data_IF_233022363085
#
_entry.id   IF_233022363085
#
_cell.length_a   1.000
_cell.length_b   1.000
_cell.length_c   1.000
_cell.angle_alpha   90.00
_cell.angle_beta   90.00
_cell.angle_gamma   90.00
#
_symmetry.space_group_name_H-M   'P 1'
#
loop_
_entity.id
_entity.type
_entity.pdbx_description
1 polymer ?
#
# COMPACT_ATOMS: atom_id res chain seq x y z
N UNK A 1 -17.82 -27.11 -0.90
CA UNK A 1 -17.42 -26.36 -2.23
C UNK A 1 -17.16 -24.83 -1.65
N UNK A 2 -15.38 -24.30 -1.28
CA UNK A 2 -15.13 -23.21 -0.37
C UNK A 2 -15.93 -22.09 -1.40
N UNK A 3 -15.71 -20.98 -0.25
CA UNK A 3 -16.45 -19.58 -0.33
C UNK A 3 -15.77 -18.63 -1.78
N UNK A 4 -14.28 -19.21 -1.55
CA UNK A 4 -13.27 -18.61 -2.81
C UNK A 4 -13.66 -19.31 -4.09
N UNK A 5 -14.45 -20.73 -4.24
CA UNK A 5 -14.78 -20.92 -6.23
C UNK A 5 -15.87 -20.08 -6.10
N UNK A 6 -16.22 -19.72 -5.50
CA UNK A 6 -17.59 -19.26 -5.59
C UNK A 6 -17.68 -17.60 -6.25
N UNK A 7 -16.53 -16.97 -5.56
CA UNK A 7 -16.15 -15.46 -6.23
C UNK A 7 -15.09 -15.48 -6.98
N UNK A 8 -14.17 -16.93 -7.86
CA UNK A 8 -13.90 -17.23 -8.91
C UNK A 8 -14.52 -16.92 -9.97
N UNK A 9 -15.95 -17.65 -9.94
CA UNK A 9 -17.08 -17.65 -11.10
C UNK A 9 -17.15 -16.35 -11.77
N UNK A 10 -17.10 -14.89 -10.67
CA UNK A 10 -17.40 -13.64 -11.45
C UNK A 10 -15.61 -13.27 -12.44
N UNK A 11 -16.03 -13.07 -13.25
CA UNK A 11 -14.58 -12.80 -14.27
C UNK A 11 -13.77 -11.75 -13.99
N UNK A 12 -14.75 -10.78 -13.35
CA UNK A 12 -14.07 -9.52 -13.25
C UNK A 12 -13.02 -9.64 -11.62
N UNK A 13 -13.43 -10.40 -10.82
CA UNK A 13 -12.83 -10.70 -8.76
C UNK A 13 -12.40 -11.87 -9.34
N UNK A 14 -12.18 -12.80 -10.48
CA UNK A 14 -11.23 -13.52 -10.55
C UNK A 14 -9.81 -13.12 -11.42
N UNK A 15 -10.16 -12.15 -12.53
CA UNK A 15 -9.22 -11.51 -12.81
C UNK A 15 -7.98 -10.56 -11.30
N UNK A 16 -8.98 -9.87 -10.46
CA UNK A 16 -8.64 -9.22 -9.95
C UNK A 16 -7.73 -10.09 -8.82
N UNK A 17 -8.49 -11.74 -8.52
CA UNK A 17 -7.69 -12.33 -7.75
C UNK A 17 -6.41 -12.83 -8.12
N UNK A 18 -6.26 -12.98 -9.73
CA UNK A 18 -5.00 -13.48 -10.28
C UNK A 18 -3.91 -12.82 -10.06
N UNK A 19 -4.36 -11.30 -10.46
CA UNK A 19 -3.21 -9.99 -10.86
C UNK A 19 -2.57 -9.51 -9.15
N UNK A 20 -1.77 -9.25 -8.52
CA UNK A 20 -0.89 -8.97 -7.79
C UNK A 20 -0.87 -7.58 -7.87
N UNK A 21 -0.73 -6.74 -8.92
CA UNK A 21 -0.93 -5.33 -9.05
C UNK A 21 -2.46 -4.85 -8.79
N UNK A 22 -3.54 -5.25 -9.05
CA UNK A 22 -4.91 -4.93 -8.79
C UNK A 22 -5.35 -5.40 -7.60
N UNK A 23 -4.84 -6.58 -6.76
CA UNK A 23 -4.64 -6.05 -5.15
C UNK A 23 -4.16 -5.33 -4.45
N UNK A 24 -3.05 -4.96 -4.87
CA UNK A 24 -2.48 -3.65 -4.42
C UNK A 24 -3.31 -2.45 -4.47
N UNK A 25 -3.83 -2.66 -6.06
CA UNK A 25 -4.77 -0.98 -6.12
C UNK A 25 -6.20 -1.30 -5.32
N UNK A 26 -7.07 -2.64 -5.14
CA UNK A 26 -7.73 -2.33 -4.20
C UNK A 26 -7.19 -2.59 -2.74
N UNK A 27 -6.33 -2.95 -2.25
CA UNK A 27 -6.36 -2.37 -0.98
C UNK A 27 -5.48 -1.41 -0.68
N UNK A 28 -4.83 -0.40 -1.71
CA UNK A 28 -5.41 1.11 -1.76
C UNK A 28 -6.42 1.72 -2.10
N UNK A 29 -7.69 1.46 -2.47
CA UNK A 29 -8.34 1.68 -2.59
C UNK A 29 -8.95 1.72 -0.34
N UNK A 30 -9.59 0.50 -0.57
CA UNK A 30 -9.75 0.49 0.83
C UNK A 30 -9.23 1.15 2.18
N UNK A 31 -8.06 1.52 1.64
CA UNK A 31 -6.94 2.58 2.68
C UNK A 31 -7.45 4.24 2.60
N UNK A 32 -7.92 4.16 1.49
CA UNK A 32 -9.11 5.68 1.48
C UNK A 32 -9.89 5.83 2.42
N UNK A 33 -10.73 4.86 1.73
CA UNK A 33 -11.97 4.78 2.58
C UNK A 33 -11.82 4.87 4.13
N UNK A 34 -10.52 4.03 4.50
CA UNK A 34 -10.51 3.98 5.91
C UNK A 34 -9.88 5.47 6.39
N UNK A 35 -9.11 5.69 5.70
CA UNK A 35 -8.40 7.55 6.02
C UNK A 35 -9.99 8.42 5.95
N UNK A 36 -10.81 8.44 4.86
CA UNK A 36 -12.04 9.19 4.96
C UNK A 36 -12.67 8.74 6.65
N UNK A 37 -12.94 7.88 6.73
CA UNK A 37 -13.65 7.84 7.77
C UNK A 37 -12.87 8.16 8.87
N UNK A 38 -12.02 8.03 9.42
CA UNK A 38 -11.25 8.40 10.55
C UNK A 38 -11.06 9.83 10.33
N UNK A 39 -10.64 10.10 9.28
CA UNK A 39 -10.31 12.03 9.29
C UNK A 39 -11.42 12.36 9.70
N UNK A 40 -12.80 12.02 9.46
CA UNK A 40 -13.99 12.53 9.77
C UNK A 40 -14.47 12.38 12.22
N UNK A 41 -14.56 10.71 11.38
CA UNK A 41 -14.53 10.52 13.02
C UNK A 41 -13.34 11.41 13.76
N UNK A 42 -12.19 11.66 13.99
CA UNK A 42 -11.14 12.37 14.36
C UNK A 42 -11.82 13.99 14.51
N UNK A 43 -12.05 14.41 13.68
CA UNK A 43 -12.49 15.83 13.46
C UNK A 43 -13.87 15.85 14.52
N UNK A 44 -14.94 15.04 13.78
CA UNK A 44 -16.51 15.60 14.76
C UNK A 44 -16.65 14.52 16.39
N UNK A 45 -15.98 13.82 16.68
CA UNK A 45 -15.70 12.92 17.66
C UNK A 45 -15.11 13.11 18.79
N UNK A 46 -13.73 12.37 18.30
CA UNK A 46 -13.04 11.72 18.82
C UNK A 46 -11.70 13.23 19.36
N UNK A 47 -11.45 14.33 18.55
CA UNK A 47 -10.76 15.34 18.95
C UNK A 47 -11.88 16.75 18.95
N UNK A 48 -13.03 16.82 18.97
CA UNK A 48 -13.74 17.92 19.14
C UNK A 48 -13.69 19.08 19.88
N UNK A 49 -12.74 18.62 20.73
CA UNK A 49 -12.41 19.19 21.90
C UNK A 49 -11.28 20.07 22.31
N UNK A 50 -10.14 19.88 20.66
CA UNK A 50 -8.63 20.20 20.36
C UNK A 50 -9.11 21.77 19.79
N UNK A 51 -8.55 22.06 20.50
CA UNK A 51 -8.12 23.84 20.01
C UNK A 51 -6.47 24.50 19.71
N UNK A 52 -6.59 24.75 18.59
CA UNK A 52 -7.09 25.66 17.53
C UNK A 52 -7.65 24.59 16.35
N UNK A 53 -8.55 24.42 16.18
CA UNK A 53 -9.15 23.90 14.76
C UNK A 53 -8.19 23.16 14.08
N UNK A 54 -6.99 23.88 13.68
CA UNK A 54 -5.45 23.65 12.73
C UNK A 54 -4.87 22.28 13.57
N UNK A 55 -4.92 22.42 14.92
CA UNK A 55 -4.35 21.70 15.84
C UNK A 55 -4.96 20.27 15.42
N UNK A 56 -6.51 20.21 15.73
CA UNK A 56 -7.24 19.50 15.63
C UNK A 56 -7.37 18.30 14.16
N UNK A 57 -7.49 18.76 13.46
CA UNK A 57 -7.09 18.58 11.91
C UNK A 57 -5.64 18.07 11.72
N UNK A 58 -5.24 18.43 11.96
CA UNK A 58 -3.26 17.94 11.98
C UNK A 58 -3.43 16.73 12.47
N UNK A 59 -4.04 15.72 14.13
CA UNK A 59 -4.14 15.04 14.70
C UNK A 59 -5.06 14.18 14.29
N UNK A 60 -5.99 14.64 13.48
CA UNK A 60 -7.31 13.99 12.76
C UNK A 60 -6.27 13.14 11.62
N UNK A 61 -5.71 13.79 11.01
CA UNK A 61 -5.02 13.62 9.86
C UNK A 61 -3.98 12.46 10.17
N UNK A 62 -3.00 12.87 11.23
CA UNK A 62 -2.35 11.69 11.58
C UNK A 62 -2.82 10.88 11.64
N UNK A 63 -3.68 10.71 12.72
CA UNK A 63 -4.51 9.56 13.43
C UNK A 63 -4.89 8.23 12.32
N UNK A 64 -5.76 8.91 11.08
CA UNK A 64 -6.33 8.27 9.62
C UNK A 64 -5.04 7.94 8.76
N UNK A 65 -4.17 8.60 8.40
CA UNK A 65 -2.95 8.43 7.67
C UNK A 65 -2.45 7.19 8.47
N UNK A 66 -1.99 7.20 9.24
CA UNK A 66 -1.23 6.19 10.12
C UNK A 66 -2.26 4.90 10.20
N UNK A 67 -3.40 5.03 10.51
CA UNK A 67 -4.35 3.86 10.27
C UNK A 67 -4.78 3.36 9.13
N UNK A 68 -4.73 4.07 7.78
CA UNK A 68 -4.93 3.58 6.79
C UNK A 68 -3.70 2.96 6.12
N UNK A 69 -2.36 3.12 6.77
CA UNK A 69 -1.13 2.56 5.93
C UNK A 69 -0.77 1.18 6.65
N UNK A 70 -1.43 1.31 8.58
CA UNK A 70 -1.36 0.03 8.54
C UNK A 70 -2.73 -1.31 8.44
N UNK A 71 -3.64 -0.61 8.03
CA UNK A 71 -4.50 -1.22 6.95
C UNK A 71 -3.82 -1.69 5.73
N UNK A 72 -3.49 -0.77 4.89
CA UNK A 72 -2.93 -1.24 3.38
C UNK A 72 -1.64 -2.22 3.95
N UNK A 73 -0.69 -1.75 4.95
CA UNK A 73 0.22 -2.72 5.27
C UNK A 73 0.06 -3.97 5.34
N UNK A 74 -1.42 -4.31 6.39
CA UNK A 74 -1.76 -5.48 6.55
C UNK A 74 -2.42 -6.63 5.82
N UNK A 75 -3.33 -5.94 4.65
CA UNK A 75 -3.76 -6.82 3.72
C UNK A 75 -3.13 -7.11 2.51
N UNK A 76 -1.76 -6.18 2.34
CA UNK A 76 -0.59 -6.32 1.32
C UNK A 76 -0.44 -7.06 1.57
N UNK A 77 0.47 -7.60 2.73
CA UNK A 77 1.33 -8.42 3.67
C UNK A 77 0.39 -9.95 3.51
N UNK A 78 -0.76 -9.89 3.85
CA UNK A 78 -1.81 -11.14 4.13
C UNK A 78 -2.44 -11.49 3.09
N UNK A 79 -3.02 -10.40 1.31
CA UNK A 79 -3.46 -11.34 0.41
C UNK A 79 -2.37 -10.88 -0.67
N UNK A 80 -2.07 -9.87 -0.94
CA UNK A 80 -0.98 -9.21 -2.32
C UNK A 80 0.10 -10.39 -2.27
N UNK A 81 0.99 -10.59 -1.17
CA UNK A 81 2.38 -10.85 -0.97
C UNK A 81 2.15 -12.01 0.06
N UNK A 82 1.46 -13.07 0.06
CA UNK A 82 0.81 -13.50 0.81
C UNK A 82 1.78 -14.98 0.86
N UNK A 83 2.09 -15.20 -0.89
CA UNK A 83 2.95 -16.10 -1.13
C UNK A 83 4.47 -16.37 -0.40
N UNK A 84 4.66 -14.80 -0.29
CA UNK A 84 6.41 -14.29 0.08
C UNK A 84 6.43 -13.95 2.04
N UNK A 85 5.23 -13.87 2.71
CA UNK A 85 5.21 -13.90 3.83
C UNK A 85 6.06 -15.28 4.84
N UNK A 86 5.26 -16.13 3.88
CA UNK A 86 5.87 -17.31 4.85
C UNK A 86 7.13 -17.97 4.94
N UNK A 87 7.85 -17.22 3.72
CA UNK A 87 9.38 -17.45 3.45
C UNK A 87 10.33 -16.21 3.94
N UNK A 88 9.70 -15.03 4.39
CA UNK A 88 10.53 -13.85 4.82
C UNK A 88 11.00 -13.78 6.37
N UNK A 89 12.31 -13.49 6.56
CA UNK A 89 12.51 -13.65 8.30
C UNK A 89 12.90 -12.03 8.43
N UNK A 90 12.46 -11.02 7.72
CA UNK A 90 12.74 -9.54 8.25
C UNK A 90 11.17 -9.76 9.42
N UNK A 91 11.60 -8.84 10.56
CA UNK A 91 10.89 -8.45 11.10
C UNK A 91 9.49 -7.62 10.75
N UNK A 92 9.08 -7.65 11.30
CA UNK A 92 7.40 -6.75 10.93
C UNK A 92 7.61 -5.37 10.88
N UNK A 93 8.58 -4.88 12.36
CA UNK A 93 8.69 -3.42 12.13
C UNK A 93 9.59 -2.79 10.78
N UNK A 94 10.28 -3.79 10.50
CA UNK A 94 11.37 -3.38 9.26
C UNK A 94 10.52 -3.58 8.23
N UNK A 95 9.51 -4.45 7.68
CA UNK A 95 9.09 -4.56 6.71
C UNK A 95 8.01 -3.33 6.45
N UNK A 96 7.22 -3.08 8.30
CA UNK A 96 6.31 -2.13 8.09
C UNK A 96 7.31 -0.36 7.76
N UNK A 97 8.46 -0.28 7.97
CA UNK A 97 9.37 0.88 7.75
C UNK A 97 9.26 0.94 6.73
N UNK A 98 9.93 -0.24 6.06
CA UNK A 98 10.31 -0.20 4.83
C UNK A 98 8.73 0.03 3.47
N UNK A 99 7.59 -0.27 4.17
CA UNK A 99 6.55 -0.12 3.21
C UNK A 99 6.03 1.67 3.42
N UNK A 100 5.94 1.86 4.71
CA UNK A 100 5.87 3.00 5.43
C UNK A 100 6.59 4.04 4.21
N UNK A 101 7.82 3.97 4.22
CA UNK A 101 8.69 4.90 3.20
C UNK A 101 8.63 4.50 1.59
N UNK A 102 8.15 3.12 1.24
CA UNK A 102 7.94 3.35 -0.30
C UNK A 102 6.48 4.22 -0.45
N UNK A 103 5.84 4.28 0.47
CA UNK A 103 4.36 5.41 0.06
C UNK A 103 4.97 6.77 0.08
N UNK A 104 5.67 6.59 0.68
CA UNK A 104 6.19 8.74 1.09
C UNK A 104 7.02 8.66 0.06
N UNK A 105 7.58 7.99 -0.34
CA UNK A 105 8.37 7.76 -2.19
C UNK A 105 7.84 7.96 -3.26
N UNK A 106 6.60 7.35 -3.50
CA UNK A 106 5.07 7.26 -4.23
C UNK A 106 4.40 8.50 -4.33
N UNK A 107 3.95 8.93 -2.96
CA UNK A 107 3.53 10.72 -2.59
C UNK A 107 4.23 11.91 -3.49
N UNK A 108 5.69 11.73 -3.16
CA UNK A 108 6.56 12.68 -3.66
C UNK A 108 6.55 12.61 -4.62
N UNK A 109 6.78 11.13 -5.31
CA UNK A 109 6.93 11.30 -6.85
C UNK A 109 5.68 11.63 -7.87
N UNK A 110 4.74 11.75 -6.92
CA UNK A 110 3.48 12.06 -7.56
C UNK A 110 3.03 13.90 -8.00
N UNK A 111 3.73 13.79 -6.32
CA UNK A 111 3.65 15.56 -6.37
C UNK A 111 4.07 16.12 -7.27
N UNK A 112 5.65 15.35 -7.37
CA UNK A 112 6.61 16.44 -8.07
C UNK A 112 6.08 16.15 -9.96
N UNK A 113 5.38 14.93 -10.38
CA UNK A 113 5.27 14.55 -11.58
C UNK A 113 3.92 15.53 -11.58
N UNK A 114 3.07 15.85 -10.99
CA UNK A 114 1.85 16.70 -11.18
C UNK A 114 2.53 17.89 -11.23
N UNK A 115 2.98 18.53 -10.72
CA UNK A 115 3.60 19.48 -10.67
C UNK A 115 4.20 19.70 -12.36
N UNK A 116 5.07 19.18 -12.90
CA UNK A 116 6.09 18.95 -13.92
C UNK A 116 4.68 19.27 -14.75
N UNK A 117 4.13 18.16 -14.94
CA UNK A 117 3.20 17.80 -15.76
C UNK A 117 2.16 19.18 -15.92
N UNK A 118 1.42 19.65 -15.26
CA UNK A 118 0.38 20.62 -14.72
C UNK A 118 0.96 21.94 -15.54
N UNK A 119 2.61 22.00 -16.04
CA UNK A 119 3.21 23.41 -16.78
C UNK A 119 2.92 22.99 -18.08
N UNK A 120 2.47 21.98 -18.59
CA UNK A 120 2.14 21.97 -19.77
C UNK A 120 0.74 21.34 -20.33
N UNK A 121 0.10 20.97 -19.29
CA UNK A 121 -1.21 19.97 -19.36
C UNK A 121 -2.25 20.69 -18.00
N UNK A 122 -3.61 20.31 -18.39
CA UNK A 122 -4.79 20.74 -17.81
C UNK A 122 -4.01 19.98 -16.36
N UNK A 123 -4.45 20.30 -15.20
CA UNK A 123 -4.24 19.54 -14.02
C UNK A 123 -4.40 18.26 -13.80
N UNK A 124 -5.73 18.34 -14.06
CA UNK A 124 -6.54 16.98 -14.36
C UNK A 124 -5.93 15.55 -14.99
N UNK A 125 -5.75 15.88 -15.43
CA UNK A 125 -4.99 14.53 -16.62
C UNK A 125 -3.14 14.67 -15.99
N UNK A 126 -2.64 15.61 -15.57
CA UNK A 126 -1.54 15.98 -15.41
C UNK A 126 -1.36 15.00 -13.88
N UNK A 127 -2.47 15.06 -13.12
CA UNK A 127 -2.66 14.53 -11.66
C UNK A 127 -2.87 13.12 -11.64
N UNK A 128 -4.12 12.56 -13.12
CA UNK A 128 -4.51 11.31 -13.23
C UNK A 128 -3.09 10.35 -13.82
N UNK A 129 -2.18 11.05 -14.51
CA UNK A 129 -1.02 10.22 -15.08
C UNK A 129 0.02 9.89 -14.06
N UNK A 130 -0.30 11.21 -12.93
CA UNK A 130 1.08 10.77 -12.37
C UNK A 130 0.61 10.20 -10.83
N UNK A 131 -0.56 10.06 -10.84
CA UNK A 131 -0.92 8.72 -9.72
C UNK A 131 -0.83 7.56 -10.39
N UNK A 132 -1.06 7.22 -11.74
CA UNK A 132 -0.66 5.75 -12.14
C UNK A 132 0.47 5.74 -12.31
N UNK A 133 1.37 6.32 -12.54
CA UNK A 133 2.76 6.22 -12.67
C UNK A 133 3.44 6.11 -11.21
N UNK A 134 3.02 6.84 -10.24
CA UNK A 134 3.22 6.89 -8.58
C UNK A 134 2.95 5.47 -8.38
N UNK A 135 1.53 4.84 -8.32
CA UNK A 135 0.92 3.56 -8.31
C UNK A 135 1.70 2.56 -8.85
N UNK A 136 2.59 2.20 -9.75
CA UNK A 136 2.97 1.89 -10.71
C UNK A 136 4.74 1.48 -9.55
N UNK A 137 5.12 2.55 -9.69
CA UNK A 137 6.10 2.52 -8.89
C UNK A 137 6.57 1.98 -7.29
N UNK A 138 5.27 2.22 -6.64
CA UNK A 138 4.82 1.97 -5.53
C UNK A 138 5.02 0.56 -5.29
N UNK A 139 3.98 0.21 -6.40
CA UNK A 139 3.95 -1.49 -6.42
C UNK A 139 5.52 -1.96 -6.45
N UNK A 140 6.10 -1.53 -7.34
CA UNK A 140 7.44 -2.01 -7.84
C UNK A 140 8.49 -2.26 -7.06
N UNK A 141 8.27 -1.05 -6.45
CA UNK A 141 8.76 -0.74 -4.74
C UNK A 141 8.69 -1.89 -3.83
N UNK A 142 7.44 -2.07 -3.58
CA UNK A 142 6.95 -2.81 -2.73
C UNK A 142 7.42 -4.07 -3.19
N UNK A 143 7.53 -4.39 -4.37
CA UNK A 143 7.75 -5.99 -5.05
C UNK A 143 9.17 -6.78 -4.78
N UNK A 144 10.10 -5.38 -4.75
CA UNK A 144 11.68 -5.35 -4.79
C UNK A 144 12.28 -5.53 -3.47
N UNK A 145 11.21 -4.21 -3.05
CA UNK A 145 11.89 -4.32 -1.60
C UNK A 145 10.93 -4.90 -0.58
N UNK A 146 10.13 -4.33 -0.12
CA UNK A 146 9.48 -4.72 1.12
C UNK A 146 9.12 -6.23 1.37
N UNK A 147 8.74 -6.86 0.55
CA UNK A 147 7.95 -8.19 -0.07
C UNK A 147 8.94 -8.73 -0.58
N UNK A 148 10.92 -8.75 -1.09
CA UNK A 148 11.41 -9.08 -1.61
C UNK A 148 11.54 -10.70 -0.69
N UNK A 149 11.71 -11.76 -1.27
CA UNK A 149 11.87 -13.37 -1.06
C UNK A 149 13.44 -13.36 -0.58
N UNK A 150 13.98 -13.52 0.24
CA UNK A 150 15.78 -13.80 0.51
C UNK A 150 15.81 -14.91 0.08
N UNK A 151 16.13 -15.46 -0.76
CA UNK A 151 16.76 -17.00 -1.27
C UNK A 151 17.36 -17.33 0.09
N UNK A 152 16.97 -18.29 0.73
CA UNK A 152 17.48 -19.15 1.93
C UNK A 152 18.71 -19.40 1.96
N UNK A 153 19.69 -19.92 2.49
CA UNK A 153 20.84 -20.00 2.82
C UNK A 153 20.80 -21.55 2.36
N UNK A 154 19.63 -22.23 2.65
CA UNK A 154 19.85 -23.53 2.24
C UNK A 154 20.13 -24.23 1.29
N UNK A 155 20.03 -23.49 -0.03
CA UNK A 155 20.05 -23.81 -0.86
C UNK A 155 21.46 -23.56 -1.31
N UNK A 156 22.24 -22.48 -0.74
CA UNK A 156 24.09 -22.56 -0.76
C UNK A 156 24.62 -23.77 -0.66
N UNK A 157 24.02 -24.08 0.66
CA UNK A 157 24.71 -25.67 1.24
C UNK A 157 24.35 -26.60 0.98
N UNK A 158 23.03 -26.73 0.42
CA UNK A 158 22.54 -28.19 -0.21
C UNK A 158 23.35 -28.11 -2.10
N UNK A 159 24.31 -26.84 -2.07
CA UNK A 159 25.46 -26.79 -3.54
C UNK A 159 26.40 -27.49 -3.07
N UNK A 160 26.97 -27.05 -1.74
CA UNK A 160 28.18 -27.32 -1.30
C UNK A 160 27.69 -28.79 -0.98
N UNK A 161 27.09 -29.41 -0.62
CA UNK A 161 27.24 -31.01 -0.10
C UNK A 161 27.21 -31.45 -1.38
N UNK A 162 26.47 -31.31 -2.18
CA UNK A 162 26.65 -31.99 -3.58
C UNK A 162 28.19 -31.89 -4.44
N UNK A 163 28.96 -31.04 -4.08
CA UNK A 163 30.42 -31.43 -4.83
C UNK A 163 31.25 -32.13 -4.34
#
# INVERSE_FOLDING_TARGET
MNHIEKLLRYPVIGWILRHRFLKFGTVGGSGVLVNLVLLYLGQEYLFAAIEPPSMRLNVSLGLAILCATVNNFSWNRLWTWEDRNLCNDKPLLVQFGQYALSNALGIFLQVSFTKMLAAYFHYLPANLTSIAVAGIFNYLLNDAWTFRLRRRKSDQDARRISR
#
